data_IF_143349818210
#
_entry.id   IF_143349818210
#
_cell.length_a   1.000
_cell.length_b   1.000
_cell.length_c   1.000
_cell.angle_alpha   90.00
_cell.angle_beta   90.00
_cell.angle_gamma   90.00
#
_symmetry.space_group_name_H-M   'P 1'
#
loop_
_entity.id
_entity.type
_entity.pdbx_description
1 polymer ?
#
# COMPACT_ATOMS: atom_id res chain seq x y z
N UNK A 1 -3.17 2.62 -11.24
CA UNK A 1 -4.71 2.44 -10.83
C UNK A 1 -4.81 3.26 -9.25
N UNK A 2 -5.33 3.81 -9.11
CA UNK A 2 -5.65 4.94 -7.87
C UNK A 2 -7.31 4.67 -7.07
N UNK A 3 -7.03 4.42 -5.98
CA UNK A 3 -8.32 4.94 -5.36
C UNK A 3 -8.30 5.65 -4.03
N UNK A 4 -9.66 6.15 -3.42
CA UNK A 4 -9.44 7.63 -3.20
C UNK A 4 -9.73 6.55 -1.70
N UNK A 5 -9.26 7.20 -0.29
CA UNK A 5 -9.31 6.84 0.62
C UNK A 5 -9.94 7.71 1.83
N UNK A 6 -10.80 7.90 2.66
CA UNK A 6 -11.25 8.83 3.61
C UNK A 6 -11.26 9.98 3.28
N UNK A 7 -11.26 11.36 3.55
CA UNK A 7 -12.35 12.41 3.11
C UNK A 7 -11.46 13.23 1.95
N UNK A 8 -9.71 12.95 2.26
CA UNK A 8 -8.73 13.46 1.35
C UNK A 8 -7.30 12.54 0.90
N UNK A 9 -7.45 11.42 1.05
CA UNK A 9 -6.63 10.36 1.60
C UNK A 9 -6.46 9.68 -0.05
N UNK A 10 -5.31 8.92 -0.49
CA UNK A 10 -5.49 7.75 -1.97
C UNK A 10 -4.77 6.84 -1.53
N UNK A 11 -4.89 5.71 -2.55
CA UNK A 11 -3.45 4.73 -2.25
C UNK A 11 -3.66 4.31 -3.43
N UNK A 12 -2.86 4.85 -4.07
CA UNK A 12 -2.45 4.62 -5.86
C UNK A 12 -0.90 3.46 -5.87
N UNK A 13 -1.13 2.42 -6.96
CA UNK A 13 0.08 1.80 -7.29
C UNK A 13 0.35 2.45 -8.53
N UNK A 14 2.00 2.47 -7.95
CA UNK A 14 2.83 3.24 -8.67
C UNK A 14 4.19 1.93 -9.70
N UNK A 15 4.06 1.02 -9.35
CA UNK A 15 4.37 -0.19 -9.95
C UNK A 15 4.86 -1.80 -8.86
N UNK A 16 4.84 -2.42 -10.05
CA UNK A 16 4.96 -3.94 -9.16
C UNK A 16 5.84 -4.64 -9.93
N UNK A 17 6.26 -5.57 -9.44
CA UNK A 17 7.00 -7.08 -9.64
C UNK A 17 6.57 -7.81 -9.55
N UNK A 18 6.85 -8.89 -10.62
CA UNK A 18 6.59 -10.28 -10.89
C UNK A 18 4.47 -10.25 -10.80
N UNK A 19 4.56 -11.27 -11.11
CA UNK A 19 2.81 -11.45 -11.41
C UNK A 19 2.56 -13.01 -10.21
N UNK A 20 1.46 -13.70 -11.08
CA UNK A 20 1.16 -15.10 -10.61
C UNK A 20 2.48 -16.20 -11.02
N UNK A 21 2.75 -16.23 -12.47
CA UNK A 21 3.95 -16.96 -12.85
C UNK A 21 5.08 -16.81 -11.89
N UNK A 22 5.97 -15.34 -11.81
CA UNK A 22 6.39 -15.32 -10.76
C UNK A 22 6.53 -16.39 -9.57
N UNK A 23 5.25 -16.51 -8.73
CA UNK A 23 5.30 -17.65 -7.67
C UNK A 23 5.41 -18.78 -8.36
N UNK A 24 4.52 -19.33 -9.23
CA UNK A 24 4.72 -20.54 -9.76
C UNK A 24 6.05 -20.77 -9.81
N UNK A 25 6.76 -19.90 -10.66
CA UNK A 25 8.41 -20.12 -10.95
C UNK A 25 9.15 -20.99 -10.27
N UNK A 26 8.89 -19.75 -8.92
CA UNK A 26 9.68 -19.44 -7.67
C UNK A 26 9.37 -20.71 -7.01
N UNK A 27 8.39 -21.33 -6.55
CA UNK A 27 8.03 -22.75 -6.17
C UNK A 27 8.37 -23.98 -6.98
N UNK A 28 8.45 -23.98 -8.02
CA UNK A 28 9.19 -25.11 -9.12
C UNK A 28 10.87 -25.02 -9.14
N UNK A 29 11.16 -24.52 -8.86
CA UNK A 29 12.73 -24.29 -8.55
C UNK A 29 13.05 -25.17 -8.00
N UNK A 30 12.72 -25.36 -6.95
CA UNK A 30 13.12 -26.43 -6.09
C UNK A 30 12.61 -28.42 -6.55
N UNK A 31 11.91 -27.80 -7.80
CA UNK A 31 11.62 -29.56 -8.76
C UNK A 31 12.48 -29.27 -9.94
N UNK A 32 13.06 -28.44 -10.59
CA UNK A 32 13.72 -28.13 -11.67
C UNK A 32 12.73 -28.13 -12.73
N UNK A 33 11.43 -27.54 -12.47
CA UNK A 33 10.34 -27.70 -13.44
C UNK A 33 9.87 -26.17 -13.69
N UNK A 34 9.94 -26.05 -15.32
CA UNK A 34 9.18 -24.86 -15.43
C UNK A 34 7.74 -24.84 -15.37
N UNK A 35 6.94 -23.35 -16.12
CA UNK A 35 5.68 -23.37 -16.02
C UNK A 35 5.26 -24.43 -16.96
N UNK A 36 3.24 -25.08 -16.83
CA UNK A 36 3.16 -25.82 -17.24
C UNK A 36 1.51 -25.14 -17.79
N UNK A 37 0.57 -25.83 -17.32
CA UNK A 37 -0.68 -25.31 -18.04
C UNK A 37 -1.34 -24.50 -17.10
N UNK A 38 -1.72 -23.51 -17.39
CA UNK A 38 -2.54 -22.15 -16.56
C UNK A 38 -3.46 -22.89 -15.40
N UNK A 39 -4.49 -24.21 -15.37
CA UNK A 39 -5.05 -24.46 -14.33
C UNK A 39 -4.46 -25.20 -13.75
N UNK A 40 -3.34 -26.16 -13.87
CA UNK A 40 -2.24 -26.73 -12.67
C UNK A 40 -1.56 -25.57 -12.28
N UNK A 41 -0.73 -24.52 -12.42
CA UNK A 41 -0.39 -23.72 -12.08
C UNK A 41 -0.85 -22.64 -11.20
N UNK A 42 -2.31 -22.64 -11.28
CA UNK A 42 -3.32 -21.71 -10.63
C UNK A 42 -3.53 -22.63 -9.35
N UNK A 43 -3.97 -24.37 -9.54
CA UNK A 43 -4.01 -24.80 -8.47
C UNK A 43 -2.77 -25.04 -7.41
N UNK A 44 -1.56 -25.23 -8.07
CA UNK A 44 -0.47 -25.05 -7.07
C UNK A 44 -0.21 -23.61 -6.58
N UNK A 45 -1.11 -22.51 -6.70
CA UNK A 45 -0.79 -21.23 -5.87
C UNK A 45 -1.89 -21.57 -4.79
N UNK A 46 -3.18 -22.06 -5.02
CA UNK A 46 -4.14 -22.45 -3.88
C UNK A 46 -3.34 -23.48 -3.20
N UNK A 47 -3.05 -24.71 -3.78
CA UNK A 47 -1.93 -25.46 -2.65
C UNK A 47 -0.93 -24.64 -1.88
N UNK A 48 -0.08 -24.03 -2.52
CA UNK A 48 1.07 -23.27 -1.34
C UNK A 48 0.33 -22.33 -0.05
N UNK A 49 -0.76 -21.59 -0.68
CA UNK A 49 -1.53 -21.01 0.21
C UNK A 49 -2.28 -21.47 1.22
N UNK A 50 -2.88 -22.99 0.73
CA UNK A 50 -3.62 -23.48 1.71
C UNK A 50 -2.12 -24.68 2.48
N UNK A 51 -1.23 -24.85 2.52
CA UNK A 51 -0.22 -25.27 3.35
C UNK A 51 0.67 -23.99 3.71
N UNK A 52 0.72 -22.98 3.79
CA UNK A 52 1.61 -21.99 4.85
C UNK A 52 2.64 -22.05 4.22
N UNK A 53 3.03 -22.55 2.83
CA UNK A 53 4.20 -21.97 2.17
C UNK A 53 4.14 -20.43 1.43
N UNK A 54 4.66 -19.82 1.92
CA UNK A 54 4.92 -18.12 2.19
C UNK A 54 6.04 -18.27 1.00
N UNK A 55 7.18 -18.81 0.83
CA UNK A 55 8.45 -17.93 0.59
C UNK A 55 8.12 -17.86 -1.33
N UNK A 56 7.14 -18.50 -1.84
CA UNK A 56 7.30 -18.00 -3.00
C UNK A 56 6.32 -16.86 -3.45
N UNK A 57 5.59 -16.55 -2.49
CA UNK A 57 5.05 -15.09 -2.78
C UNK A 57 5.96 -13.94 -2.23
N UNK A 58 7.26 -14.17 -1.85
CA UNK A 58 7.90 -12.95 -1.32
C UNK A 58 8.85 -12.39 -3.04
N UNK A 59 9.04 -13.23 -3.76
CA UNK A 59 9.02 -13.16 -5.14
C UNK A 59 7.96 -12.05 -6.02
N UNK A 60 6.87 -11.66 -5.45
CA UNK A 60 6.16 -10.61 -5.96
C UNK A 60 6.48 -9.12 -5.04
N UNK A 61 6.53 -8.31 -5.75
CA UNK A 61 6.50 -6.85 -4.85
C UNK A 61 5.85 -5.91 -5.31
N UNK A 62 5.42 -4.76 -4.34
CA UNK A 62 4.72 -3.80 -5.14
C UNK A 62 5.13 -2.66 -4.46
N UNK A 63 5.03 -1.77 -5.30
CA UNK A 63 5.51 0.20 -4.78
C UNK A 63 3.98 1.14 -4.36
N UNK A 64 3.67 1.30 -3.96
CA UNK A 64 2.56 2.33 -3.43
C UNK A 64 2.80 3.60 -3.30
N UNK A 65 2.54 4.54 -3.80
CA UNK A 65 2.19 5.88 -3.38
C UNK A 65 1.02 5.85 -2.64
N UNK A 66 0.69 6.55 -0.89
CA UNK A 66 0.24 6.13 -0.03
C UNK A 66 -0.11 8.09 0.38
N UNK A 67 -1.25 8.31 0.40
CA UNK A 67 -1.73 9.79 1.18
C UNK A 67 -2.42 9.33 2.29
N UNK A 68 -2.22 9.06 3.84
CA UNK A 68 -2.97 9.13 4.93
C UNK A 68 -2.92 9.81 6.10
N UNK A 69 -3.38 9.86 6.98
CA UNK A 69 -3.35 10.73 8.30
C UNK A 69 -2.28 10.17 9.21
N UNK A 70 -1.17 10.89 9.42
CA UNK A 70 -0.20 10.66 10.62
C UNK A 70 -0.37 9.27 11.52
N UNK A 71 -1.82 9.00 12.13
CA UNK A 71 -1.82 7.88 13.24
C UNK A 71 -2.14 7.05 12.57
N UNK A 72 -2.73 7.00 10.92
CA UNK A 72 -2.55 5.93 10.60
C UNK A 72 -1.54 5.37 9.94
N UNK A 73 -0.86 6.56 9.30
CA UNK A 73 0.95 5.79 8.64
C UNK A 73 1.93 5.49 10.26
N UNK A 74 1.32 5.65 11.93
CA UNK A 74 2.25 5.22 12.61
C UNK A 74 2.00 3.80 13.13
N UNK A 75 0.68 3.64 12.71
CA UNK A 75 -0.21 1.95 12.55
C UNK A 75 0.88 1.50 11.47
N UNK A 76 0.59 1.88 10.25
CA UNK A 76 1.13 0.81 9.33
C UNK A 76 2.43 1.15 9.01
N UNK A 77 3.30 1.81 9.66
CA UNK A 77 4.95 1.74 9.85
C UNK A 77 5.31 0.70 11.37
N UNK A 78 4.37 0.04 11.56
CA UNK A 78 4.38 -1.05 12.25
C UNK A 78 4.89 -2.41 11.48
N UNK A 79 4.85 -2.35 10.19
CA UNK A 79 5.01 -3.77 9.37
C UNK A 79 6.08 -3.49 9.12
N UNK A 80 7.16 -4.34 9.82
CA UNK A 80 8.60 -4.25 9.77
C UNK A 80 9.13 -5.17 8.64
N UNK A 81 8.48 -5.69 7.66
CA UNK A 81 9.10 -6.10 6.45
C UNK A 81 8.54 -5.51 5.36
N UNK A 82 9.01 -4.39 5.04
CA UNK A 82 8.51 -3.46 4.11
C UNK A 82 9.54 -2.05 4.10
N UNK A 83 9.53 -1.42 3.33
CA UNK A 83 10.28 0.08 3.09
C UNK A 83 9.78 1.26 2.45
N UNK A 84 10.24 2.10 3.11
CA UNK A 84 9.20 3.51 3.27
C UNK A 84 9.98 4.70 2.96
N UNK A 85 9.35 5.79 2.21
CA UNK A 85 10.20 6.65 1.82
C UNK A 85 8.62 7.72 2.61
N UNK A 86 8.99 8.77 3.49
CA UNK A 86 7.73 9.67 3.77
C UNK A 86 8.16 10.97 3.88
N UNK A 87 7.33 12.23 3.64
CA UNK A 87 7.52 13.51 3.06
C UNK A 87 7.78 13.93 4.24
N UNK A 88 9.27 14.66 4.75
CA UNK A 88 9.30 15.16 6.40
C UNK A 88 9.24 16.50 6.35
N UNK A 89 8.81 16.83 7.20
CA UNK A 89 8.49 18.23 7.92
C UNK A 89 9.20 18.67 8.27
N UNK A 90 10.57 18.12 8.68
CA UNK A 90 11.89 18.88 8.69
C UNK A 90 12.52 19.76 7.41
N UNK A 91 12.14 19.20 6.45
CA UNK A 91 12.80 19.78 5.51
C UNK A 91 11.38 20.51 3.99
N UNK A 92 10.57 20.30 4.38
CA UNK A 92 9.56 20.62 3.49
C UNK A 92 8.42 21.11 4.42
N UNK A 93 7.85 22.57 3.91
CA UNK A 93 6.30 23.13 4.45
C UNK A 93 5.17 22.21 4.46
N UNK A 94 4.56 22.11 5.52
CA UNK A 94 3.67 20.68 5.08
C UNK A 94 2.40 21.57 5.02
N UNK A 95 1.40 20.85 4.14
CA UNK A 95 0.11 21.39 3.49
C UNK A 95 -0.98 21.06 4.92
N UNK A 96 -1.69 22.56 5.14
CA UNK A 96 -2.84 22.39 6.34
C UNK A 96 -3.92 21.41 5.88
N UNK A 97 -3.71 20.17 5.41
CA UNK A 97 -4.90 19.15 5.55
C UNK A 97 -4.83 18.10 6.16
N UNK A 98 -5.81 17.97 6.86
CA UNK A 98 -6.25 17.46 8.27
C UNK A 98 -7.24 16.55 7.64
N UNK A 99 -7.65 15.07 8.35
CA UNK A 99 -8.55 14.15 8.19
C UNK A 99 -10.08 14.58 9.19
N UNK A 100 -10.90 14.70 8.60
CA UNK A 100 -12.35 14.86 9.08
C UNK A 100 -13.01 13.54 8.95
N UNK A 101 -13.45 13.10 9.87
CA UNK A 101 -14.20 11.60 9.90
C UNK A 101 -15.81 12.34 9.63
N UNK A 102 -16.40 11.44 9.18
CA UNK A 102 -17.65 11.97 8.20
C UNK A 102 -18.90 12.35 9.38
N UNK A 103 -18.90 11.60 10.54
CA UNK A 103 -19.81 12.03 11.55
C UNK A 103 -19.50 13.47 12.32
N UNK A 104 -18.38 13.73 12.12
CA UNK A 104 -17.78 15.25 12.33
C UNK A 104 -18.17 16.54 11.39
N UNK A 105 -18.06 16.15 10.04
CA UNK A 105 -18.03 16.81 9.10
C UNK A 105 -19.41 17.78 9.23
N UNK A 106 -20.48 17.69 9.76
CA UNK A 106 -21.39 18.46 10.05
C UNK A 106 -21.33 19.51 11.34
N UNK A 107 -20.57 18.82 12.43
CA UNK A 107 -20.73 19.23 13.31
C UNK A 107 -19.46 20.73 14.03
N UNK A 108 -18.53 20.41 12.86
CA UNK A 108 -17.08 21.12 12.92
C UNK A 108 -17.80 22.43 12.00
N UNK A 109 -17.51 23.81 12.81
CA UNK A 109 -17.92 25.17 12.01
C UNK A 109 -16.19 25.23 11.68
N UNK A 110 -16.46 25.70 10.34
CA UNK A 110 -14.92 26.33 9.95
C UNK A 110 -14.81 27.58 10.90
N UNK A 111 -13.38 27.31 10.96
CA UNK A 111 -12.98 28.47 11.99
C UNK A 111 -12.78 29.78 11.01
N UNK A 112 -13.53 30.88 11.30
CA UNK A 112 -13.24 32.15 10.68
C UNK A 112 -12.02 32.75 11.12
N UNK A 113 -10.71 31.72 10.29
CA UNK A 113 -9.89 33.06 9.95
C UNK A 113 -9.38 33.48 8.61
N UNK A 114 -9.34 34.83 8.73
CA UNK A 114 -8.66 35.59 7.48
C UNK A 114 -7.14 35.21 7.38
N UNK A 115 -6.68 34.93 6.13
CA UNK A 115 -5.40 34.71 6.07
C UNK A 115 -4.95 36.26 5.72
N UNK A 116 -4.43 36.66 6.29
CA UNK A 116 -3.70 37.85 6.63
C UNK A 116 -2.30 37.80 6.05
N UNK A 117 -2.10 37.93 4.28
CA UNK A 117 -0.89 37.84 3.35
C UNK A 117 0.11 38.32 4.50
N UNK A 118 1.31 37.55 4.77
CA UNK A 118 2.02 38.25 5.06
C UNK A 118 3.36 37.88 3.70
N UNK A 119 3.41 39.63 3.41
CA UNK A 119 4.71 39.81 2.96
C UNK A 119 5.72 39.23 2.87
#
# INVERSE_FOLDING_TARGET
MEISVLDKGFLKLIDHFGNDLSVVKAARVSHGMNLTNSDRDKQLIYHLMRQGHESPFEHVAFTFHVKCPLFVARQWMRHRISSYNELSGRYTELKKEFYVPMFLKNRIKPAKHEDKDVE
#
